data_IF_447866814641
#
_entry.id   IF_447866814641
#
_cell.length_a   1.000
_cell.length_b   1.000
_cell.length_c   1.000
_cell.angle_alpha   90.00
_cell.angle_beta   90.00
_cell.angle_gamma   90.00
#
_symmetry.space_group_name_H-M   'P 1'
#
loop_
_entity.id
_entity.type
_entity.pdbx_description
1 polymer ?
#
# COMPACT_ATOMS: atom_id res chain seq x y z
N UNK A 1 0.13 -14.51 -6.26
CA UNK A 1 -0.33 -13.82 -4.77
C UNK A 1 -0.77 -12.20 -5.22
N UNK A 2 -2.22 -11.76 -3.97
CA UNK A 2 -2.25 -10.03 -4.31
C UNK A 2 -1.76 -9.60 -3.43
N UNK A 3 -1.53 -8.53 -3.77
CA UNK A 3 -0.75 -7.27 -3.07
C UNK A 3 -1.65 -6.30 -3.46
N UNK A 4 -1.46 -6.06 -2.34
CA UNK A 4 -2.38 -4.89 -1.67
C UNK A 4 -1.73 -3.45 -0.97
N UNK A 5 -1.47 -2.57 -1.48
CA UNK A 5 -0.91 -1.15 -0.64
C UNK A 5 -2.29 -0.51 0.24
N UNK A 6 -2.34 -0.53 1.35
CA UNK A 6 -3.74 0.23 2.04
C UNK A 6 -2.56 1.62 2.61
N UNK A 7 -3.05 2.34 1.77
CA UNK A 7 -2.28 3.87 2.67
C UNK A 7 -3.22 4.93 2.94
N UNK A 8 -2.69 5.62 4.08
CA UNK A 8 -3.24 7.10 4.46
C UNK A 8 -2.87 7.83 3.30
N UNK A 9 -3.79 9.39 2.85
CA UNK A 9 -3.07 10.06 2.17
C UNK A 9 -3.17 9.69 0.48
N UNK A 10 -4.05 10.48 -0.02
CA UNK A 10 -3.82 10.95 -1.61
C UNK A 10 -2.53 11.36 -2.14
N UNK A 11 -1.72 10.93 -3.57
CA UNK A 11 -0.44 11.36 -3.76
C UNK A 11 -1.32 11.93 -5.20
N UNK A 12 -0.94 13.16 -5.31
CA UNK A 12 -1.22 14.39 -6.42
C UNK A 12 -0.05 14.27 -7.34
N UNK A 13 -0.15 14.82 -8.72
CA UNK A 13 0.69 14.30 -9.70
C UNK A 13 2.16 15.43 -9.34
N UNK A 14 2.90 14.27 -9.46
CA UNK A 14 4.48 14.85 -9.32
C UNK A 14 4.84 13.92 -8.90
N UNK A 15 6.55 14.16 -9.22
CA UNK A 15 7.93 13.13 -8.63
C UNK A 15 7.43 11.74 -7.78
N UNK A 16 7.04 11.93 -6.45
CA UNK A 16 6.76 10.87 -6.07
C UNK A 16 5.78 10.27 -6.39
N UNK A 17 4.83 10.72 -6.81
CA UNK A 17 3.16 9.84 -7.93
C UNK A 17 4.20 9.08 -8.98
N UNK A 18 4.69 9.58 -9.70
CA UNK A 18 5.63 9.11 -10.65
C UNK A 18 6.88 8.03 -10.25
N UNK A 19 7.05 8.20 -9.26
CA UNK A 19 7.75 7.00 -8.62
C UNK A 19 7.47 5.91 -8.21
N UNK A 20 6.56 5.54 -7.74
CA UNK A 20 5.53 4.64 -7.52
C UNK A 20 5.06 3.79 -8.77
N UNK A 21 4.60 5.22 -9.42
CA UNK A 21 3.80 4.50 -11.15
C UNK A 21 5.02 3.76 -11.99
N UNK A 22 6.16 3.87 -12.03
CA UNK A 22 7.18 3.49 -12.33
C UNK A 22 8.04 2.10 -11.16
N UNK A 23 7.79 1.65 -10.03
CA UNK A 23 7.76 0.93 -9.48
C UNK A 23 6.93 -0.45 -9.48
N UNK A 24 5.55 0.06 -9.38
CA UNK A 24 4.34 -0.59 -10.13
C UNK A 24 4.62 -1.19 -11.26
N UNK A 25 5.08 -0.34 -12.75
CA UNK A 25 5.14 -0.91 -13.71
C UNK A 25 6.23 -1.77 -13.87
N UNK A 26 7.25 -1.85 -13.23
CA UNK A 26 8.47 -2.80 -13.12
C UNK A 26 7.91 -4.01 -12.10
N UNK A 27 7.19 -4.04 -11.29
CA UNK A 27 7.00 -4.99 -10.61
C UNK A 27 5.69 -5.83 -11.04
N UNK A 28 4.71 -5.02 -12.41
CA UNK A 28 3.59 -5.84 -13.18
C UNK A 28 4.53 -6.71 -14.24
N UNK A 29 5.51 -6.28 -14.39
CA UNK A 29 6.37 -6.65 -15.90
C UNK A 29 7.19 -7.68 -15.07
N UNK A 30 7.85 -8.08 -13.90
CA UNK A 30 8.29 -9.09 -13.74
C UNK A 30 7.81 -9.94 -13.19
N UNK A 31 6.94 -9.29 -11.68
CA UNK A 31 5.98 -10.64 -10.64
C UNK A 31 5.26 -11.22 -11.36
N UNK A 32 4.80 -11.04 -12.62
CA UNK A 32 3.98 -11.96 -13.15
C UNK A 32 4.71 -13.40 -13.60
N UNK A 33 5.73 -13.11 -14.17
CA UNK A 33 6.56 -14.67 -13.88
C UNK A 33 6.80 -15.48 -13.05
N UNK A 34 6.79 -14.95 -12.00
CA UNK A 34 6.70 -15.02 -10.54
C UNK A 34 5.82 -15.54 -9.24
N UNK A 35 4.75 -15.52 -10.54
CA UNK A 35 3.24 -15.68 -9.66
C UNK A 35 2.75 -14.35 -9.12
N UNK A 36 3.19 -13.38 -8.66
CA UNK A 36 2.83 -12.15 -8.29
C UNK A 36 2.11 -11.62 -9.02
N UNK A 37 0.80 -10.89 -8.88
CA UNK A 37 0.08 -10.63 -9.26
C UNK A 37 -0.50 -9.09 -9.03
N UNK A 38 -1.25 -8.30 -9.58
CA UNK A 38 -1.30 -7.01 -9.82
C UNK A 38 -1.11 -6.23 -7.92
N UNK A 39 -0.21 -4.97 -7.77
CA UNK A 39 -0.67 -4.63 -6.66
C UNK A 39 -1.68 -3.47 -6.76
N UNK A 40 -2.97 -3.51 -6.00
CA UNK A 40 -4.27 -2.86 -5.87
C UNK A 40 -3.36 -1.60 -5.06
N UNK A 41 -3.03 -0.10 -5.14
CA UNK A 41 -3.46 0.58 -4.38
C UNK A 41 -4.57 1.62 -3.77
N UNK A 42 -4.66 1.30 -2.51
CA UNK A 42 -5.56 1.65 -1.69
C UNK A 42 -5.47 2.87 -1.26
N UNK A 43 -5.69 4.03 -1.59
CA UNK A 43 -5.40 5.26 -0.91
C UNK A 43 -6.63 5.46 0.33
N UNK A 44 -6.69 5.62 1.19
CA UNK A 44 -7.96 6.33 2.02
C UNK A 44 -7.41 7.78 2.39
N UNK A 45 -8.43 8.86 2.66
CA UNK A 45 -8.38 9.98 3.03
C UNK A 45 -9.12 10.69 4.11
N UNK A 46 -8.78 10.65 5.35
CA UNK A 46 -9.40 11.66 6.39
C UNK A 46 -10.04 13.01 6.21
N UNK A 47 -10.77 13.19 5.32
CA UNK A 47 -11.57 14.65 4.57
C UNK A 47 -12.22 15.30 6.30
N UNK A 48 -12.09 14.84 7.04
CA UNK A 48 -13.02 15.15 8.30
C UNK A 48 -12.14 15.64 9.56
N UNK A 49 -10.51 15.51 9.42
CA UNK A 49 -9.83 15.46 10.14
C UNK A 49 -9.57 14.98 11.57
N UNK A 50 -10.78 13.76 11.62
CA UNK A 50 -10.56 12.92 13.00
C UNK A 50 -9.66 12.45 13.37
N UNK A 51 -8.20 12.28 12.36
CA UNK A 51 -7.43 11.56 13.05
C UNK A 51 -7.02 10.34 12.85
N UNK A 52 -5.97 9.70 13.82
CA UNK A 52 -5.39 8.83 13.83
C UNK A 52 -6.39 7.33 13.90
N UNK A 53 -7.10 7.30 14.45
CA UNK A 53 -8.44 6.41 14.78
C UNK A 53 -9.42 6.54 13.44
N UNK A 54 -9.84 7.77 13.06
CA UNK A 54 -10.73 7.90 11.79
C UNK A 54 -9.82 6.95 11.10
N UNK A 55 -8.59 7.17 10.68
CA UNK A 55 -7.57 6.53 9.47
C UNK A 55 -7.64 5.35 9.53
N UNK A 56 -7.52 4.83 11.05
CA UNK A 56 -7.18 3.35 11.15
C UNK A 56 -8.75 2.73 10.60
N UNK A 57 -10.01 3.09 11.06
CA UNK A 57 -11.01 2.91 10.67
C UNK A 57 -11.19 2.99 9.05
N UNK A 58 -10.69 3.56 8.58
CA UNK A 58 -10.83 3.67 6.71
C UNK A 58 -10.03 2.81 6.54
N UNK A 59 -8.95 2.33 6.83
CA UNK A 59 -7.53 1.28 6.41
C UNK A 59 -8.58 0.35 6.93
N UNK A 60 -9.34 -0.37 7.76
CA UNK A 60 -9.37 -1.45 8.15
C UNK A 60 -11.10 -1.95 7.06
N UNK A 61 -11.32 -0.57 6.40
CA UNK A 61 -12.35 -0.78 5.03
C UNK A 61 -11.52 -1.37 3.92
N UNK A 62 -10.81 -1.00 3.84
CA UNK A 62 -10.08 -1.08 2.56
C UNK A 62 -9.12 -2.09 2.54
N UNK A 63 -8.79 -2.78 3.99
CA UNK A 63 -7.74 -4.63 3.43
C UNK A 63 -9.13 -5.38 3.49
N UNK A 64 -8.51 -6.45 2.67
CA UNK A 64 -9.23 -7.66 2.11
C UNK A 64 -9.26 -8.66 3.33
N UNK A 65 -10.28 -8.88 3.72
CA UNK A 65 -10.59 -10.02 4.84
C UNK A 65 -9.60 -11.77 4.33
N UNK A 66 -9.06 -11.98 5.67
CA UNK A 66 -8.36 -13.01 5.53
C UNK A 66 -6.75 -12.90 4.94
N UNK A 67 -6.49 -11.77 4.23
CA UNK A 67 -5.50 -11.20 3.94
C UNK A 67 -4.27 -11.29 5.26
N UNK A 68 -3.34 -11.68 5.00
CA UNK A 68 -1.87 -11.19 6.00
C UNK A 68 -1.83 -9.86 5.95
N UNK A 69 -2.15 -9.05 7.13
CA UNK A 69 -1.68 -7.87 7.31
C UNK A 69 0.33 -7.56 7.47
N UNK A 70 0.77 -7.14 7.01
CA UNK A 70 2.24 -6.70 6.98
C UNK A 70 2.06 -4.79 7.37
N UNK A 71 2.36 -4.66 8.87
CA UNK A 71 2.22 -2.88 8.99
C UNK A 71 3.80 -2.49 8.68
N UNK A 72 3.92 -1.23 8.34
CA UNK A 72 4.92 -0.66 8.20
C UNK A 72 4.90 0.66 10.05
N UNK A 73 5.50 -0.16 10.36
CA UNK A 73 6.05 0.71 11.85
C UNK A 73 7.66 0.80 11.88
N UNK A 74 8.12 2.03 13.11
CA UNK A 74 9.48 2.34 12.95
C UNK A 74 9.74 1.27 14.17
N UNK A 75 9.07 0.78 14.55
CA UNK A 75 9.46 0.09 16.15
C UNK A 75 9.43 -1.78 15.68
N UNK A 76 9.43 -2.07 14.23
CA UNK A 76 8.73 -3.30 13.94
C UNK A 76 10.26 -4.11 13.63
N UNK A 77 9.76 -5.22 13.22
CA UNK A 77 11.52 -5.54 12.75
C UNK A 77 11.54 -5.22 11.72
N UNK A 78 13.14 -5.33 11.46
CA UNK A 78 13.94 -4.85 10.31
C UNK A 78 14.11 -6.21 9.54
N UNK A 79 13.82 -5.90 8.34
CA UNK A 79 14.23 -7.28 7.50
C UNK A 79 14.67 -6.72 6.14
N UNK A 80 16.19 -7.10 6.32
CA UNK A 80 16.54 -7.09 5.37
C UNK A 80 16.18 -7.88 3.38
N UNK A 81 16.72 -7.03 2.66
CA UNK A 81 16.21 -8.08 0.85
C UNK A 81 17.40 -9.41 1.29
N UNK A 82 17.50 -10.36 0.66
CA UNK A 82 18.59 -11.06 0.38
C UNK A 82 19.22 -10.27 -0.59
#
# INVERSE_FOLDING_TARGET
>A
MKIHLCVVGRLRNGPEKELIDDYLHRFEKIGRAHGLGPVLVNEVEDKKNGGMLNEAILLQRVIPKGAKVIILDERGDVISSP
#
